data_IF_436588672172
#
_entry.id   IF_436588672172
#
_cell.length_a   1.000
_cell.length_b   1.000
_cell.length_c   1.000
_cell.angle_alpha   90.00
_cell.angle_beta   90.00
_cell.angle_gamma   90.00
#
_symmetry.space_group_name_H-M   'P 1'
#
loop_
_entity.id
_entity.type
_entity.pdbx_description
1 polymer ?
#
# COMPACT_ATOMS: atom_id res chain seq x y z
N UNK A 1 -20.83 -20.15 4.75
CA UNK A 1 -20.31 -19.96 3.03
C UNK A 1 -20.07 -18.82 2.86
N UNK A 2 -20.95 -17.75 2.83
CA UNK A 2 -20.59 -16.08 2.53
C UNK A 2 -19.45 -15.74 2.62
N UNK A 3 -19.15 -15.76 4.07
CA UNK A 3 -17.67 -15.23 3.86
C UNK A 3 -16.83 -15.60 3.55
N UNK A 4 -16.51 -17.17 3.46
CA UNK A 4 -15.24 -17.18 2.92
C UNK A 4 -15.06 -16.87 1.59
N UNK A 5 -16.27 -17.14 0.50
CA UNK A 5 -16.29 -17.26 -1.20
C UNK A 5 -15.91 -15.68 -0.98
N UNK A 6 -16.43 -14.70 -0.20
CA UNK A 6 -16.16 -13.01 -0.40
C UNK A 6 -15.05 -12.90 0.02
N UNK A 7 -14.33 -13.54 0.86
CA UNK A 7 -13.03 -13.32 1.28
C UNK A 7 -11.71 -13.67 0.72
N UNK A 8 -12.35 -14.86 -0.65
CA UNK A 8 -11.51 -15.54 -1.25
C UNK A 8 -11.80 -14.22 -2.34
N UNK A 9 -12.58 -13.77 -2.78
CA UNK A 9 -13.00 -12.77 -3.68
C UNK A 9 -12.41 -11.48 -3.36
N UNK A 10 -12.34 -11.06 -2.61
CA UNK A 10 -11.35 -9.66 -2.08
C UNK A 10 -9.57 -10.56 -1.84
N UNK A 11 -9.59 -11.42 -1.41
CA UNK A 11 -7.92 -11.64 -1.26
C UNK A 11 -7.23 -11.85 -3.45
N UNK A 12 -8.38 -12.61 -4.18
CA UNK A 12 -8.03 -12.43 -5.48
C UNK A 12 -7.59 -11.38 -6.19
N UNK A 13 -8.69 -10.25 -6.17
CA UNK A 13 -8.27 -8.62 -5.88
C UNK A 13 -7.07 -8.08 -5.42
N UNK A 14 -6.98 -8.49 -3.88
CA UNK A 14 -5.97 -7.81 -3.37
C UNK A 14 -4.25 -8.47 -3.26
N UNK A 15 -3.88 -9.34 -4.00
CA UNK A 15 -2.88 -10.37 -3.74
C UNK A 15 -2.85 -11.11 -5.05
N UNK A 16 -4.09 -11.75 -5.47
CA UNK A 16 -3.69 -13.34 -6.24
C UNK A 16 -4.13 -13.58 -7.66
N UNK A 17 -4.50 -12.42 -8.15
CA UNK A 17 -4.66 -11.75 -9.41
C UNK A 17 -3.69 -11.99 -10.38
N UNK A 18 -3.45 -12.48 -11.28
CA UNK A 18 -2.27 -12.74 -11.77
C UNK A 18 -1.28 -11.81 -12.64
N UNK A 19 -2.49 -10.12 -12.82
CA UNK A 19 -1.95 -9.73 -13.79
C UNK A 19 -1.90 -8.28 -13.22
N UNK A 20 -3.59 -8.13 -11.90
CA UNK A 20 -3.74 -6.87 -11.90
C UNK A 20 -4.11 -6.68 -10.29
N UNK A 21 -3.54 -7.66 -9.36
CA UNK A 21 -3.31 -7.61 -7.92
C UNK A 21 -3.42 -6.26 -7.46
N UNK A 22 -4.16 -5.86 -6.57
CA UNK A 22 -3.87 -4.13 -6.18
C UNK A 22 -2.93 -4.34 -5.41
N UNK A 23 -1.63 -5.02 -4.55
CA UNK A 23 -0.81 -5.44 -4.11
C UNK A 23 0.45 -5.19 -5.20
N UNK A 24 0.67 -5.71 -6.15
CA UNK A 24 1.11 -6.00 -7.28
C UNK A 24 1.42 -4.36 -7.95
N UNK A 25 0.27 -3.88 -8.45
CA UNK A 25 -0.02 -2.55 -8.75
C UNK A 25 0.83 -1.53 -7.54
N UNK A 26 0.85 -1.89 -6.32
CA UNK A 26 1.53 -0.88 -5.51
C UNK A 26 3.03 -0.87 -5.59
N UNK A 27 3.17 -1.94 -5.58
CA UNK A 27 4.69 -2.63 -5.24
C UNK A 27 5.55 -2.15 -6.41
N UNK A 28 4.47 -2.42 -7.88
CA UNK A 28 5.24 -1.50 -8.97
C UNK A 28 5.24 -0.08 -8.77
N UNK A 29 4.67 0.90 -9.30
CA UNK A 29 4.48 1.91 -8.63
C UNK A 29 5.23 2.63 -7.43
N UNK A 30 5.66 1.67 -6.26
CA UNK A 30 6.30 2.33 -5.36
C UNK A 30 8.24 2.20 -6.09
N UNK A 31 8.07 1.03 -6.57
CA UNK A 31 9.52 0.59 -6.99
C UNK A 31 9.86 2.03 -7.97
N UNK A 32 9.06 1.52 -8.81
CA UNK A 32 9.40 2.98 -9.94
C UNK A 32 9.52 4.33 -9.34
N UNK A 33 9.02 4.84 -8.22
CA UNK A 33 9.43 5.88 -8.17
C UNK A 33 10.91 5.90 -7.13
N UNK A 34 11.24 4.56 -6.25
CA UNK A 34 12.42 4.51 -5.82
C UNK A 34 13.58 4.37 -6.66
N UNK A 35 13.25 4.14 -7.69
CA UNK A 35 14.06 4.11 -9.07
C UNK A 35 14.16 5.98 -9.64
N UNK A 36 13.12 6.08 -9.90
CA UNK A 36 13.41 7.60 -10.41
C UNK A 36 14.29 8.72 -8.88
N UNK A 37 13.61 8.09 -7.97
CA UNK A 37 14.28 9.23 -7.24
C UNK A 37 15.77 8.88 -6.72
N UNK A 38 16.56 7.13 -7.11
CA UNK A 38 18.02 6.93 -7.19
C UNK A 38 18.13 7.84 -8.45
N UNK A 39 17.95 7.56 -9.82
CA UNK A 39 18.13 7.96 -10.93
C UNK A 39 18.45 10.37 -10.67
N UNK A 40 17.20 10.54 -9.92
CA UNK A 40 17.49 11.84 -9.79
C UNK A 40 18.63 12.89 -8.85
N UNK A 41 18.83 11.63 -7.79
CA UNK A 41 19.94 11.63 -7.11
C UNK A 41 21.26 11.90 -7.59
N UNK A 42 21.28 10.48 -8.34
CA UNK A 42 22.63 10.55 -9.53
C UNK A 42 22.63 11.64 -10.07
N UNK A 43 21.67 12.28 -10.61
CA UNK A 43 21.92 13.17 -11.27
C UNK A 43 22.33 14.67 -10.70
N UNK A 44 22.02 14.75 -9.60
CA UNK A 44 22.82 16.08 -8.23
C UNK A 44 24.56 15.87 -7.93
N UNK A 45 24.79 14.31 -7.80
CA UNK A 45 25.97 14.27 -7.62
C UNK A 45 26.98 14.24 -9.04
N UNK A 46 26.39 13.45 -10.14
CA UNK A 46 26.91 13.89 -11.36
C UNK A 46 26.96 15.59 -11.81
N UNK A 47 26.16 16.11 -11.25
CA UNK A 47 26.51 17.96 -11.43
C UNK A 47 27.10 18.49 -10.90
N UNK A 48 27.22 17.80 -9.36
CA UNK A 48 28.69 18.62 -8.46
C UNK A 48 30.10 17.68 -9.00
N UNK A 49 30.21 16.63 -9.60
CA UNK A 49 31.71 15.98 -10.06
C UNK A 49 31.51 17.04 -10.95
N UNK A 50 30.80 17.24 -11.87
CA UNK A 50 31.62 18.18 -13.18
C UNK A 50 32.05 16.87 -14.30
N UNK A 51 31.74 16.80 -15.75
CA UNK A 51 32.15 16.07 -16.41
C UNK A 51 30.81 15.56 -17.04
N UNK A 52 30.84 15.08 -18.35
CA UNK A 52 30.00 14.58 -19.75
C UNK A 52 29.08 13.20 -18.77
N UNK A 53 28.33 13.30 -18.05
CA UNK A 53 27.47 12.36 -17.56
C UNK A 53 26.08 12.45 -18.13
N UNK A 54 25.68 10.88 -18.94
CA UNK A 54 24.29 10.88 -19.76
C UNK A 54 23.47 11.28 -19.08
N UNK A 55 23.39 11.65 -17.34
CA UNK A 55 22.22 11.86 -16.73
C UNK A 55 22.42 13.03 -16.20
N UNK A 56 23.23 14.41 -16.90
CA UNK A 56 22.92 15.59 -17.21
C UNK A 56 22.07 15.86 -18.83
N UNK A 57 22.16 15.20 -19.31
CA UNK A 57 21.29 15.16 -20.49
C UNK A 57 20.16 15.92 -20.89
N UNK A 58 19.73 16.72 -20.24
CA UNK A 58 18.76 17.69 -20.42
C UNK A 58 16.96 16.68 -21.52
N UNK A 59 17.44 15.96 -22.29
CA UNK A 59 16.68 15.25 -23.35
C UNK A 59 16.45 14.62 -22.57
N UNK A 60 17.31 13.46 -22.02
CA UNK A 60 17.35 11.99 -21.29
C UNK A 60 16.22 12.40 -19.97
N UNK A 61 16.88 13.64 -19.16
CA UNK A 61 15.99 14.06 -18.04
C UNK A 61 14.98 14.23 -18.35
N UNK A 62 14.74 14.88 -19.43
CA UNK A 62 12.50 15.44 -19.69
C UNK A 62 12.46 14.04 -19.92
N UNK A 63 12.42 12.70 -21.02
CA UNK A 63 12.47 11.69 -21.33
C UNK A 63 11.97 11.15 -20.06
N UNK A 64 12.76 10.92 -19.21
CA UNK A 64 12.74 9.96 -18.14
C UNK A 64 11.87 10.45 -16.76
N UNK A 65 11.93 11.85 -16.37
CA UNK A 65 11.01 13.08 -15.83
C UNK A 65 9.60 12.53 -16.14
N UNK A 66 9.45 13.03 -17.93
CA UNK A 66 7.98 12.70 -18.56
C UNK A 66 7.03 11.09 -18.06
N UNK A 67 8.43 10.02 -18.36
CA UNK A 67 7.63 8.53 -18.39
C UNK A 67 7.16 8.43 -17.10
N UNK A 68 8.23 9.01 -15.55
CA UNK A 68 8.04 8.59 -14.51
C UNK A 68 6.71 9.32 -14.12
N UNK A 69 6.50 10.36 -14.66
CA UNK A 69 5.32 11.16 -14.19
C UNK A 69 4.13 10.26 -14.79
N UNK A 70 3.96 10.02 -16.07
CA UNK A 70 2.55 9.25 -16.97
C UNK A 70 2.53 8.09 -15.81
N UNK A 71 3.63 7.24 -15.67
CA UNK A 71 3.77 6.17 -14.75
C UNK A 71 2.73 6.23 -13.88
N UNK A 72 2.93 7.04 -12.92
CA UNK A 72 2.86 7.36 -11.48
C UNK A 72 1.43 7.85 -11.43
N UNK A 73 1.24 8.87 -12.47
CA UNK A 73 -0.31 9.27 -12.80
C UNK A 73 -1.42 8.09 -12.84
N UNK A 74 -0.83 7.05 -13.76
CA UNK A 74 -1.57 6.00 -14.36
C UNK A 74 -2.14 4.82 -12.95
N UNK A 75 -0.64 5.04 -12.22
CA UNK A 75 -0.69 3.85 -11.33
C UNK A 75 -1.91 4.52 -9.91
N UNK A 76 -1.78 5.35 -9.78
CA UNK A 76 -2.89 6.11 -8.56
C UNK A 76 -4.20 6.04 -9.39
N UNK A 77 -4.47 6.37 -10.69
CA UNK A 77 -6.04 6.49 -11.13
C UNK A 77 -6.08 4.84 -11.10
N UNK A 78 -5.96 4.24 -11.33
CA UNK A 78 -5.95 3.01 -11.47
C UNK A 78 -6.64 2.53 -10.01
N UNK A 79 -5.65 2.51 -9.20
CA UNK A 79 -5.95 2.13 -8.22
C UNK A 79 -7.00 2.95 -7.20
N UNK A 80 -7.59 3.87 -7.49
CA UNK A 80 -8.21 4.69 -7.18
C UNK A 80 -9.93 4.92 -7.91
N UNK A 81 -9.79 3.65 -9.30
CA UNK A 81 -10.55 4.10 -9.90
C UNK A 81 -12.14 2.80 -9.55
N UNK A 82 -13.30 3.82 -9.70
CA UNK A 82 -14.78 3.26 -8.68
C UNK A 82 -14.94 2.08 -9.59
N UNK A 83 -15.80 1.27 -8.59
CA UNK A 83 -16.79 0.12 -9.67
C UNK A 83 -16.85 0.92 -10.92
N UNK A 84 -17.20 0.02 -11.81
CA UNK A 84 -17.86 -0.07 -13.08
C UNK A 84 -19.47 -0.33 -12.98
N UNK A 85 -20.26 0.39 -13.94
CA UNK A 85 -21.57 0.07 -13.81
C UNK A 85 -21.78 -1.26 -14.73
N UNK A 86 -21.23 -1.19 -15.82
CA UNK A 86 -20.93 -2.78 -16.25
C UNK A 86 -20.24 -3.57 -15.63
N UNK A 87 -20.81 -4.82 -15.65
CA UNK A 87 -19.90 -6.40 -14.94
C UNK A 87 -19.06 -6.26 -16.05
N UNK A 88 -19.31 -6.20 -17.47
CA UNK A 88 -17.57 -6.77 -18.24
C UNK A 88 -17.13 -5.74 -18.43
N UNK A 89 -16.75 -4.18 -17.39
CA UNK A 89 -15.74 -3.22 -17.83
C UNK A 89 -15.57 -3.20 -16.34
N UNK A 90 -15.67 -4.43 -15.24
CA UNK A 90 -15.02 -3.97 -13.90
C UNK A 90 -14.00 -3.84 -13.63
N UNK A 91 -13.21 -3.12 -12.96
CA UNK A 91 -12.28 -2.89 -12.46
C UNK A 91 -11.33 -3.53 -11.46
N UNK A 92 -10.19 -4.06 -11.14
CA UNK A 92 -9.31 -4.55 -10.01
C UNK A 92 -8.83 -3.16 -9.42
N UNK A 93 -9.31 -2.60 -8.35
CA UNK A 93 -8.84 -1.20 -7.82
C UNK A 93 -9.27 -1.53 -6.40
N UNK A 94 -7.85 -0.81 -5.35
CA UNK A 94 -8.50 -0.08 -4.29
C UNK A 94 -9.60 0.13 -3.88
N UNK A 95 -10.21 1.23 -4.61
CA UNK A 95 -11.31 2.07 -4.44
C UNK A 95 -12.92 0.75 -4.59
N UNK A 96 -13.07 -0.12 -5.51
CA UNK A 96 -13.57 -1.33 -5.68
C UNK A 96 -13.97 -1.91 -4.05
N UNK A 97 -12.56 -2.53 -4.06
CA UNK A 97 -12.65 -3.06 -2.90
C UNK A 97 -13.22 -2.56 -1.28
N UNK A 98 -12.70 -1.17 -1.66
CA UNK A 98 -13.14 -0.49 -0.42
C UNK A 98 -14.54 -0.10 -0.01
N UNK A 99 -15.15 -0.25 -1.61
CA UNK A 99 -16.88 0.01 -1.65
C UNK A 99 -17.33 -0.76 -1.41
N UNK A 100 -16.72 -1.82 -2.19
CA UNK A 100 -17.53 -3.76 -1.92
C UNK A 100 -17.32 -4.21 -0.09
N UNK A 101 -16.41 -3.98 0.53
CA UNK A 101 -15.97 -4.32 1.88
C UNK A 101 -17.19 -3.77 2.79
N UNK A 102 -17.23 -1.89 2.76
CA UNK A 102 -18.19 -1.48 3.21
C UNK A 102 -19.54 -1.90 3.17
N UNK A 103 -19.70 -2.37 1.60
CA UNK A 103 -20.94 -2.66 1.00
C UNK A 103 -21.19 -4.00 2.21
N UNK A 104 -20.33 -5.06 2.42
CA UNK A 104 -20.38 -6.01 3.02
C UNK A 104 -19.88 -6.67 4.49
N UNK A 105 -19.94 -4.98 5.32
CA UNK A 105 -19.67 -5.11 6.39
C UNK A 105 -20.30 -6.22 7.50
N UNK A 106 -21.48 -6.22 7.13
CA UNK A 106 -22.28 -7.06 8.20
C UNK A 106 -21.66 -8.68 8.09
N UNK A 107 -20.90 -8.92 7.22
CA UNK A 107 -20.41 -10.44 7.14
C UNK A 107 -18.65 -10.42 7.87
N UNK A 108 -18.06 -9.41 8.01
CA UNK A 108 -17.27 -9.04 8.65
C UNK A 108 -17.26 -9.23 9.94
N UNK A 109 -17.43 -10.39 10.70
CA UNK A 109 -17.53 -10.14 12.18
C UNK A 109 -16.41 -10.50 13.08
N UNK A 110 -16.48 -10.65 13.82
CA UNK A 110 -14.77 -11.13 15.03
C UNK A 110 -14.56 -12.29 14.76
N UNK A 111 -15.55 -12.97 14.89
CA UNK A 111 -15.77 -14.35 14.64
C UNK A 111 -15.25 -15.23 13.26
N UNK A 112 -15.58 -14.38 12.42
CA UNK A 112 -15.07 -14.77 11.09
C UNK A 112 -13.79 -14.07 10.75
N UNK A 113 -13.25 -12.96 11.40
CA UNK A 113 -11.64 -12.59 11.26
C UNK A 113 -11.26 -13.41 12.31
N UNK A 114 -11.29 -13.73 13.41
CA UNK A 114 -10.54 -14.65 13.86
C UNK A 114 -9.66 -15.93 13.94
N UNK A 115 -11.09 -16.69 13.84
CA UNK A 115 -11.62 -18.12 13.53
C UNK A 115 -10.92 -18.49 12.22
N UNK A 116 -11.05 -17.76 11.05
CA UNK A 116 -11.27 -17.62 9.80
C UNK A 116 -10.37 -19.16 9.26
N UNK A 117 -8.48 -18.97 9.94
CA UNK A 117 -7.84 -20.32 9.65
C UNK A 117 -7.59 -21.34 10.68
N UNK A 118 -8.99 -21.44 11.45
CA UNK A 118 -9.32 -22.36 12.41
C UNK A 118 -8.35 -22.14 13.90
N UNK A 119 -7.97 -20.69 14.02
CA UNK A 119 -8.06 -20.32 15.29
C UNK A 119 -9.44 -20.59 16.69
N UNK A 120 -8.73 -20.56 17.91
CA UNK A 120 -10.11 -20.33 18.90
C UNK A 120 -10.76 -19.15 18.91
N UNK A 121 -11.75 -18.78 19.04
CA UNK A 121 -12.21 -17.87 19.72
C UNK A 121 -11.96 -17.30 21.27
N UNK A 122 -12.06 -18.23 21.61
CA UNK A 122 -11.52 -17.89 23.38
C UNK A 122 -10.28 -18.39 23.54
N UNK A 123 -9.16 -17.49 23.24
CA UNK A 123 -8.05 -17.57 23.73
C UNK A 123 -7.25 -18.05 24.81
N UNK A 124 -7.36 -16.68 25.72
CA UNK A 124 -7.22 -16.58 27.04
C UNK A 124 -7.84 -18.10 27.82
N UNK A 125 -8.78 -18.57 27.55
CA UNK A 125 -9.33 -19.74 28.48
C UNK A 125 -8.94 -20.53 28.16
N UNK A 126 -8.64 -21.47 26.87
CA UNK A 126 -7.92 -22.30 26.72
C UNK A 126 -7.13 -22.52 26.56
N UNK A 127 -5.59 -20.79 26.95
CA UNK A 127 -4.40 -21.25 27.20
C UNK A 127 -4.33 -21.55 28.64
N UNK A 128 -5.01 -21.18 29.23
CA UNK A 128 -4.87 -21.23 31.07
C UNK A 128 -5.41 -22.82 31.02
N UNK A 129 -6.24 -23.36 30.96
CA UNK A 129 -6.80 -24.52 30.17
C UNK A 129 -5.28 -25.49 30.16
N UNK A 130 -4.66 -25.21 29.16
CA UNK A 130 -3.37 -25.73 28.37
C UNK A 130 -1.93 -25.65 29.47
N UNK A 131 -2.45 -24.49 29.99
CA UNK A 131 -1.08 -23.96 30.91
C UNK A 131 -0.91 -23.07 32.20
N UNK A 132 -1.32 -24.14 33.11
CA UNK A 132 -2.26 -23.70 34.33
C UNK A 132 -0.78 -22.79 35.22
N UNK A 133 -1.04 -21.85 36.08
CA UNK A 133 0.09 -21.17 36.77
C UNK A 133 1.42 -21.94 37.19
N UNK A 134 2.55 -21.63 37.27
CA UNK A 134 3.27 -22.70 37.55
C UNK A 134 4.36 -23.20 36.53
N UNK A 135 3.97 -23.20 35.26
CA UNK A 135 4.33 -23.70 34.05
C UNK A 135 5.97 -22.77 33.55
N UNK A 136 7.08 -23.54 33.24
CA UNK A 136 8.08 -22.48 32.52
C UNK A 136 7.68 -22.35 31.64
N UNK A 137 9.18 -22.18 30.62
CA UNK A 137 8.91 -21.36 29.30
C UNK A 137 7.73 -22.20 28.28
N UNK A 138 7.09 -21.39 27.68
CA UNK A 138 6.01 -22.13 26.97
C UNK A 138 6.09 -21.92 25.60
N UNK A 139 6.21 -22.80 24.62
CA UNK A 139 6.06 -22.54 23.21
C UNK A 139 4.95 -22.98 22.30
N UNK A 140 4.04 -22.33 22.25
CA UNK A 140 2.59 -22.42 22.37
C UNK A 140 2.46 -22.75 20.57
N UNK A 141 1.36 -23.35 19.92
CA UNK A 141 0.72 -23.99 18.37
C UNK A 141 0.78 -22.32 17.89
N UNK A 142 1.32 -21.81 17.20
CA UNK A 142 0.77 -20.46 15.74
C UNK A 142 -0.21 -20.74 14.70
N UNK A 143 -0.93 -21.49 14.82
CA UNK A 143 -1.80 -22.14 14.00
C UNK A 143 -2.78 -23.42 14.61
N UNK A 144 -4.19 -23.33 14.42
CA UNK A 144 -5.03 -24.38 14.55
C UNK A 144 -5.68 -24.22 15.99
N UNK A 145 -6.62 -25.31 16.51
CA UNK A 145 -7.59 -24.93 17.32
C UNK A 145 -6.88 -24.91 18.97
N UNK A 146 -5.79 -24.79 18.87
CA UNK A 146 -4.91 -24.98 20.23
C UNK A 146 -3.80 -23.17 20.18
N UNK A 147 -3.77 -22.94 18.77
CA UNK A 147 -3.16 -21.51 19.16
C UNK A 147 -3.70 -20.32 19.79
N UNK A 148 -3.76 -20.55 21.09
CA UNK A 148 -4.67 -19.57 21.88
C UNK A 148 -4.14 -18.14 21.81
N UNK A 149 -2.86 -18.03 21.83
CA UNK A 149 -1.77 -16.99 21.95
C UNK A 149 -1.91 -16.21 20.42
N UNK A 150 -2.13 -17.10 19.45
CA UNK A 150 -2.83 -16.23 17.82
C UNK A 150 -4.03 -15.70 18.14
N UNK A 151 -5.01 -16.58 18.65
CA UNK A 151 -6.05 -15.98 18.71
C UNK A 151 -6.34 -14.55 19.60
N UNK A 152 -5.95 -14.67 20.49
CA UNK A 152 -5.94 -13.13 21.30
C UNK A 152 -5.15 -12.00 20.66
N UNK A 153 -4.24 -12.41 19.65
CA UNK A 153 -3.05 -11.19 19.09
C UNK A 153 -4.43 -10.88 17.97
N UNK A 154 -5.09 -11.73 16.93
CA UNK A 154 -6.17 -11.47 16.34
C UNK A 154 -7.22 -10.45 16.79
N UNK A 155 -7.89 -10.73 18.12
CA UNK A 155 -8.35 -9.81 18.75
C UNK A 155 -8.33 -8.56 19.28
N UNK A 156 -7.10 -8.44 19.37
CA UNK A 156 -6.19 -7.17 19.93
C UNK A 156 -6.70 -6.85 18.40
N UNK A 157 -5.94 -6.84 16.81
CA UNK A 157 -5.78 -6.68 15.73
C UNK A 157 -7.39 -6.25 15.17
N UNK A 158 -8.80 -6.88 16.02
CA UNK A 158 -9.72 -6.95 15.76
C UNK A 158 -10.57 -5.74 16.43
N UNK A 159 -10.13 -5.43 17.59
CA UNK A 159 -10.27 -4.32 18.28
C UNK A 159 -9.90 -2.61 17.86
N UNK A 160 -8.62 -2.91 17.41
CA UNK A 160 -8.41 -1.75 16.48
C UNK A 160 -9.29 -1.19 15.41
N UNK A 161 -10.30 -2.18 15.29
CA UNK A 161 -11.23 -1.97 13.94
C UNK A 161 -12.72 -1.36 14.72
N UNK A 162 -12.92 -0.97 15.74
CA UNK A 162 -14.12 -1.16 16.16
C UNK A 162 -14.20 -0.17 17.02
N UNK A 163 -15.43 0.31 16.52
CA UNK A 163 -15.79 1.54 17.80
C UNK A 163 -16.22 0.98 18.94
N UNK A 164 -16.51 -0.02 19.42
CA UNK A 164 -16.53 -0.41 20.78
C UNK A 164 -15.56 -0.62 21.71
N UNK A 165 -15.64 -0.89 23.05
CA UNK A 165 -14.05 -0.86 23.96
C UNK A 165 -13.91 -2.26 23.74
N UNK A 166 -13.26 -2.81 23.97
CA UNK A 166 -12.63 -4.21 24.51
C UNK A 166 -13.11 -5.02 25.16
N UNK A 167 -14.14 -4.87 25.99
CA UNK A 167 -14.48 -4.93 27.40
C UNK A 167 -15.83 -5.92 27.54
N UNK A 168 -16.40 -5.87 26.03
CA UNK A 168 -17.40 -7.09 26.16
C UNK A 168 -16.89 -7.16 24.45
N UNK A 169 -16.05 -8.22 24.24
CA UNK A 169 -15.90 -8.89 22.94
C UNK A 169 -17.20 -9.95 22.76
N UNK A 170 -17.62 -9.46 21.55
CA UNK A 170 -18.91 -10.52 20.56
C UNK A 170 -18.64 -11.24 19.92
N UNK A 171 -18.92 -12.52 19.13
CA UNK A 171 -18.43 -13.01 18.17
C UNK A 171 -19.30 -12.39 16.99
N UNK A 172 -20.72 -11.62 17.34
CA UNK A 172 -20.66 -10.71 16.07
C UNK A 172 -20.73 -9.35 16.03
N UNK A 173 -19.86 -8.99 16.17
CA UNK A 173 -18.99 -7.52 16.34
C UNK A 173 -18.61 -7.49 14.62
N UNK A 174 -18.72 -6.51 14.71
CA UNK A 174 -18.11 -5.80 13.24
C UNK A 174 -17.54 -4.68 13.68
N UNK A 175 -17.09 -4.57 11.81
CA UNK A 175 -15.98 -3.37 12.15
C UNK A 175 -16.81 -2.21 12.14
N UNK A 176 -15.89 -1.39 12.85
CA UNK A 176 -17.10 0.58 13.06
C UNK A 176 -16.97 1.47 11.63
N UNK A 177 -17.74 2.03 12.21
CA UNK A 177 -17.99 3.26 10.65
C UNK A 177 -16.87 4.24 10.95
N UNK A 178 -15.80 4.50 12.61
CA UNK A 178 -15.10 5.18 12.54
C UNK A 178 -13.49 4.45 11.52
N UNK A 179 -13.35 2.92 11.27
CA UNK A 179 -12.74 2.54 10.80
C UNK A 179 -12.43 2.93 8.76
N UNK A 180 -14.47 3.09 8.71
CA UNK A 180 -14.04 3.40 7.18
C UNK A 180 -14.03 5.00 7.01
N UNK A 181 -14.12 5.41 8.28
CA UNK A 181 -14.33 7.36 7.98
C UNK A 181 -13.11 7.66 7.72
N UNK A 182 -11.96 6.81 8.53
CA UNK A 182 -10.28 7.05 8.90
C UNK A 182 -9.66 6.94 7.37
N UNK A 183 -10.20 5.95 6.56
CA UNK A 183 -10.27 5.29 5.31
C UNK A 183 -10.30 6.89 4.28
N UNK A 184 -11.58 6.95 4.34
CA UNK A 184 -12.50 8.05 3.66
C UNK A 184 -11.40 9.25 3.90
N UNK A 185 -11.23 9.59 4.88
CA UNK A 185 -10.24 11.00 5.12
C UNK A 185 -9.02 10.45 4.93
N UNK A 186 -8.43 9.92 4.94
CA UNK A 186 -6.71 9.10 4.66
C UNK A 186 -6.85 9.48 3.00
N UNK A 187 -7.83 9.16 2.42
CA UNK A 187 -8.03 9.13 0.82
C UNK A 187 -8.30 10.66 0.73
N UNK A 188 -9.14 11.25 1.17
CA UNK A 188 -9.54 12.77 1.08
C UNK A 188 -8.31 13.72 1.46
N UNK A 189 -7.53 13.73 1.79
CA UNK A 189 -6.64 14.39 2.83
C UNK A 189 -5.31 14.43 2.00
N UNK A 190 -4.96 13.41 0.95
CA UNK A 190 -4.09 13.05 -0.24
C UNK A 190 -4.25 14.09 -1.33
N UNK A 191 -3.61 14.52 -2.07
CA UNK A 191 -3.37 15.44 -3.55
C UNK A 191 -4.02 14.42 -4.65
N UNK A 192 -4.77 13.55 -4.36
CA UNK A 192 -5.44 12.70 -5.47
C UNK A 192 -6.43 13.52 -5.96
N UNK A 193 -7.30 14.27 -6.04
CA UNK A 193 -7.77 15.09 -6.88
C UNK A 193 -6.89 16.12 -7.98
N UNK A 194 -5.88 16.87 -7.35
CA UNK A 194 -4.53 17.38 -7.99
C UNK A 194 -3.89 16.82 -8.98
N UNK A 195 -3.93 15.28 -8.85
CA UNK A 195 -3.39 14.45 -9.79
C UNK A 195 -3.30 14.14 -10.66
N UNK A 196 -5.22 13.70 -10.58
CA UNK A 196 -5.95 13.68 -11.53
C UNK A 196 -6.47 14.49 -12.61
N UNK A 197 -6.77 15.67 -12.05
CA UNK A 197 -6.87 17.09 -13.00
C UNK A 197 -5.59 17.33 -13.93
N UNK A 198 -4.19 17.37 -13.65
CA UNK A 198 -3.26 16.94 -13.77
C UNK A 198 -2.73 16.10 -15.08
N UNK A 199 -2.97 14.62 -14.95
CA UNK A 199 -3.20 13.33 -15.55
C UNK A 199 -4.52 13.28 -16.90
N UNK A 200 -5.55 13.81 -16.55
CA UNK A 200 -6.57 14.32 -17.73
C UNK A 200 -6.71 15.41 -18.23
N UNK A 201 -5.06 16.44 -18.18
CA UNK A 201 -5.46 17.58 -18.90
C UNK A 201 -4.31 17.05 -20.04
N UNK A 202 -2.97 16.22 -19.44
CA UNK A 202 -1.46 16.69 -20.15
C UNK A 202 -1.53 15.52 -20.74
N UNK A 203 -1.96 13.94 -19.75
CA UNK A 203 -1.67 12.77 -20.33
C UNK A 203 -2.98 12.25 -21.23
N UNK A 204 -4.11 12.39 -21.03
CA UNK A 204 -5.01 11.21 -21.26
C UNK A 204 -6.06 11.92 -22.58
N UNK A 205 -6.30 13.33 -22.53
CA UNK A 205 -7.05 13.84 -23.24
C UNK A 205 -6.10 14.75 -24.14
N UNK A 206 -6.35 14.70 -25.10
CA UNK A 206 -5.99 15.90 -26.44
C UNK A 206 -6.38 17.26 -26.17
N UNK A 207 -5.88 17.48 -25.04
CA UNK A 207 -6.91 19.12 -24.54
C UNK A 207 -6.51 19.95 -25.76
N UNK A 208 -7.56 20.77 -26.09
CA UNK A 208 -8.01 21.70 -27.07
C UNK A 208 -6.75 23.18 -26.09
N UNK A 209 -6.69 23.94 -27.45
CA UNK A 209 -5.56 24.57 -27.45
C UNK A 209 -6.23 25.81 -26.06
N UNK A 210 -6.98 25.73 -26.12
CA UNK A 210 -7.59 26.90 -25.04
C UNK A 210 -7.90 26.56 -23.59
N UNK A 211 -7.95 25.16 -23.16
CA UNK A 211 -7.92 24.77 -22.27
C UNK A 211 -5.99 24.45 -21.44
N UNK A 212 -4.96 24.56 -22.39
CA UNK A 212 -3.96 24.56 -22.29
C UNK A 212 -3.23 25.83 -21.22
N UNK A 213 -3.80 27.11 -21.59
CA UNK A 213 -3.67 28.27 -20.49
C UNK A 213 -4.02 28.60 -19.82
N UNK A 214 -5.22 27.83 -19.31
CA UNK A 214 -4.96 27.41 -17.69
C UNK A 214 -3.77 27.77 -16.53
N UNK A 215 -3.26 27.94 -15.98
CA UNK A 215 -2.30 27.28 -15.18
C UNK A 215 -3.20 26.76 -14.23
N UNK A 216 -2.80 25.03 -14.17
CA UNK A 216 -3.22 24.01 -12.84
C UNK A 216 -1.48 24.27 -12.53
N UNK A 217 -1.30 24.12 -11.13
CA UNK A 217 -0.24 24.05 -10.58
C UNK A 217 0.14 22.62 -11.26
N UNK A 218 1.52 22.63 -11.31
CA UNK A 218 2.42 21.43 -11.75
C UNK A 218 2.16 20.43 -10.32
N UNK A 219 2.26 19.44 -11.24
CA UNK A 219 2.24 17.82 -9.81
C UNK A 219 3.80 18.10 -9.04
N UNK A 220 4.21 18.09 -8.38
CA UNK A 220 5.04 17.73 -7.54
C UNK A 220 5.33 16.30 -7.28
N UNK A 221 6.53 16.12 -6.67
CA UNK A 221 6.88 14.71 -6.27
C UNK A 221 6.82 14.73 -4.78
N UNK A 222 6.02 15.63 -3.92
CA UNK A 222 5.83 15.62 -2.82
C UNK A 222 3.94 15.13 -2.67
N UNK A 223 3.44 15.43 -3.97
CA UNK A 223 1.78 14.97 -4.36
C UNK A 223 2.08 13.63 -4.39
N UNK A 224 2.88 13.08 -5.51
CA UNK A 224 3.23 12.02 -5.83
C UNK A 224 3.15 10.81 -4.32
N UNK A 225 4.31 11.26 -3.54
CA UNK A 225 4.85 10.92 -2.29
C UNK A 225 4.02 10.56 -1.26
N UNK A 226 2.60 12.15 -1.33
CA UNK A 226 1.21 11.43 -0.63
C UNK A 226 0.48 10.93 -1.36
N UNK A 227 0.27 10.88 -2.07
CA UNK A 227 -0.71 10.02 -2.66
C UNK A 227 -0.22 8.27 -2.57
N UNK A 228 1.31 8.08 -2.67
CA UNK A 228 1.58 6.79 -2.42
C UNK A 228 1.71 6.18 -1.30
N UNK A 229 1.78 7.40 -0.32
CA UNK A 229 1.89 6.73 1.01
C UNK A 229 0.18 6.84 1.62
N UNK A 230 -0.76 7.47 0.94
CA UNK A 230 -2.02 7.46 1.72
C UNK A 230 -2.72 5.69 0.93
N UNK A 231 -2.35 5.69 -0.28
CA UNK A 231 -2.80 4.27 -1.04
C UNK A 231 -1.85 2.84 -0.07
N UNK A 232 -1.32 2.70 0.39
CA UNK A 232 -0.25 1.97 1.09
C UNK A 232 -0.61 2.00 2.27
N UNK A 233 -1.02 2.85 3.42
CA UNK A 233 -1.43 2.83 4.12
C UNK A 233 -2.97 2.29 4.26
N UNK A 234 -4.18 2.58 3.20
CA UNK A 234 -5.21 1.84 3.04
C UNK A 234 -5.16 0.54 2.39
N UNK A 235 -4.53 0.52 2.15
CA UNK A 235 -4.37 -0.84 1.23
C UNK A 235 -3.75 -2.21 2.16
N UNK A 236 -2.87 -1.78 3.47
CA UNK A 236 -2.63 -2.73 4.42
C UNK A 236 -3.49 -2.53 5.22
N UNK A 237 -4.22 -1.39 5.47
CA UNK A 237 -5.30 -1.20 6.56
C UNK A 237 -6.52 -1.95 5.93
N UNK A 238 -6.87 -2.53 4.81
CA UNK A 238 -7.85 -3.74 4.57
C UNK A 238 -7.46 -4.34 4.43
N UNK A 239 -6.17 -4.91 3.86
CA UNK A 239 -5.75 -6.40 4.00
C UNK A 239 -5.60 -7.06 5.55
N UNK A 240 -4.98 -6.18 6.46
CA UNK A 240 -5.33 -6.34 7.77
C UNK A 240 -6.78 -6.98 8.11
N UNK A 241 -7.94 -5.76 7.31
CA UNK A 241 -9.06 -6.18 7.79
C UNK A 241 -10.03 -7.64 7.56
N UNK A 242 -9.29 -8.06 6.00
CA UNK A 242 -9.81 -9.21 5.33
C UNK A 242 -8.77 -10.51 5.61
N UNK A 243 -7.86 -10.38 6.91
CA UNK A 243 -7.39 -11.17 7.70
C UNK A 243 -5.91 -11.93 6.41
N UNK A 244 -5.34 -10.83 5.69
CA UNK A 244 -4.43 -11.11 5.16
C UNK A 244 -2.95 -10.72 5.73
N UNK A 245 -1.43 -10.98 5.40
CA UNK A 245 -0.76 -9.46 5.67
C UNK A 245 -0.73 -8.76 5.45
N UNK A 246 0.35 -7.47 5.76
CA UNK A 246 0.70 -6.60 5.36
C UNK A 246 1.33 -6.95 3.74
N UNK A 247 1.41 -6.05 2.86
CA UNK A 247 1.79 -6.10 1.26
C UNK A 247 3.20 -5.43 1.09
N UNK A 248 3.87 -5.08 2.50
CA UNK A 248 4.85 -4.43 2.26
C UNK A 248 5.24 -2.95 1.65
N UNK A 249 5.93 -2.40 1.58
CA UNK A 249 6.40 -0.95 0.61
C UNK A 249 7.06 -1.43 -0.77
N UNK A 250 8.34 -1.14 -0.63
CA UNK A 250 9.20 -1.65 -1.65
C UNK A 250 10.06 -2.94 -1.68
N UNK A 251 9.87 -3.57 -2.66
CA UNK A 251 10.41 -5.06 -2.46
C UNK A 251 12.15 -4.73 -2.25
N UNK A 252 12.50 -5.87 -1.22
CA UNK A 252 13.98 -5.86 -1.10
C UNK A 252 14.73 -6.60 -2.46
N UNK A 253 15.79 -5.37 -3.45
CA UNK A 253 16.20 -6.12 -4.02
C UNK A 253 17.06 -7.30 -4.01
N UNK A 254 16.63 -8.09 -4.71
CA UNK A 254 17.78 -9.07 -4.59
C UNK A 254 19.07 -9.43 -5.88
N UNK A 255 19.30 -8.06 -6.23
CA UNK A 255 20.17 -7.65 -7.31
C UNK A 255 21.22 -6.47 -6.71
N UNK A 256 22.68 -5.94 -7.56
CA UNK A 256 22.74 -4.58 -7.14
C UNK A 256 22.16 -3.60 -7.85
N UNK A 257 21.60 -3.20 -7.25
CA UNK A 257 20.66 -1.91 -8.11
C UNK A 257 21.48 -0.60 -8.67
N UNK A 258 22.87 -1.13 -8.63
CA UNK A 258 23.65 0.13 -9.02
C UNK A 258 24.73 -1.01 -10.06
N UNK A 259 23.89 -2.33 -10.01
CA UNK A 259 24.78 -2.37 -11.12
C UNK A 259 24.94 -2.36 -12.92
N UNK A 260 26.24 -1.83 -13.47
CA UNK A 260 26.43 -0.37 -14.40
C UNK A 260 26.31 0.96 -14.01
N UNK A 261 26.36 1.06 -12.98
CA UNK A 261 25.55 2.76 -12.82
C UNK A 261 26.98 3.41 -13.39
N UNK A 262 28.17 3.00 -13.08
CA UNK A 262 29.70 3.36 -13.53
C UNK A 262 29.86 4.03 -15.18
N UNK A 263 29.11 3.27 -15.87
CA UNK A 263 28.67 3.59 -17.22
C UNK A 263 27.86 5.05 -17.25
N UNK A 264 28.45 6.04 -17.77
CA UNK A 264 27.86 7.28 -17.50
C UNK A 264 26.77 8.21 -17.10
N UNK A 265 26.74 7.52 -15.52
CA UNK A 265 25.51 8.02 -15.00
C UNK A 265 25.69 8.56 -13.55
N UNK A 266 26.45 8.17 -12.74
CA UNK A 266 26.63 8.61 -11.52
C UNK A 266 28.45 8.51 -11.33
N UNK A 267 29.25 9.64 -10.64
CA UNK A 267 30.81 9.49 -10.30
C UNK A 267 30.68 7.70 -9.36
N UNK A 268 31.59 6.95 -9.25
CA UNK A 268 31.39 6.10 -8.37
C UNK A 268 31.77 6.37 -6.55
N UNK A 269 32.30 7.48 -6.49
CA UNK A 269 32.73 8.21 -5.41
C UNK A 269 31.65 8.76 -4.69
N UNK A 270 30.02 8.48 -4.88
CA UNK A 270 28.78 8.88 -4.71
C UNK A 270 28.08 7.49 -4.23
N UNK A 271 28.58 6.57 -4.77
CA UNK A 271 27.83 5.50 -4.65
C UNK A 271 27.28 5.08 -3.16
N UNK A 272 28.09 5.15 -2.21
CA UNK A 272 28.00 5.07 -1.22
C UNK A 272 26.83 5.84 -0.18
N UNK A 273 26.73 7.29 -0.95
CA UNK A 273 25.90 7.99 -0.70
C UNK A 273 24.29 7.92 -1.24
N UNK A 274 24.40 7.11 -2.56
CA UNK A 274 23.13 6.96 -3.24
C UNK A 274 22.49 6.12 -2.57
N UNK A 275 23.55 4.63 -2.20
CA UNK A 275 22.67 3.48 -1.20
C UNK A 275 22.38 3.64 -0.19
N UNK A 276 22.84 5.09 0.90
CA UNK A 276 22.47 5.65 2.18
C UNK A 276 20.76 6.30 1.88
N UNK A 277 20.69 7.40 0.75
CA UNK A 277 19.67 7.48 0.32
C UNK A 277 18.93 6.84 -0.07
N UNK A 278 19.07 5.42 -0.91
CA UNK A 278 17.46 4.82 -1.16
C UNK A 278 17.35 4.30 -0.07
N UNK A 279 18.55 3.67 1.24
CA UNK A 279 17.85 3.03 2.33
C UNK A 279 16.68 3.95 3.07
N UNK A 280 16.94 5.21 2.99
CA UNK A 280 16.48 6.19 4.12
C UNK A 280 15.36 6.26 3.62
N UNK A 281 15.17 6.49 1.97
CA UNK A 281 13.67 6.98 1.28
C UNK A 281 12.94 5.47 1.61
N UNK A 282 13.33 4.31 1.38
CA UNK A 282 12.65 3.18 1.68
C UNK A 282 12.10 2.70 2.59
N UNK A 283 13.17 2.58 3.68
CA UNK A 283 12.95 2.71 4.85
C UNK A 283 11.63 3.65 5.85
N UNK A 284 12.12 4.60 5.06
CA UNK A 284 10.51 5.58 5.19
C UNK A 284 9.94 5.33 4.80
N UNK A 285 9.70 4.24 3.59
CA UNK A 285 8.35 3.55 3.10
C UNK A 285 7.96 2.74 3.85
N UNK A 286 8.61 2.17 4.29
CA UNK A 286 8.22 0.79 5.48
C UNK A 286 7.57 1.39 6.34
N UNK A 287 8.14 2.42 6.80
CA UNK A 287 7.49 3.04 8.23
C UNK A 287 5.94 3.14 8.28
N UNK A 288 5.68 3.45 6.70
CA UNK A 288 4.05 3.84 6.40
C UNK A 288 3.08 2.59 6.77
N UNK A 289 3.88 1.40 6.66
CA UNK A 289 2.83 0.01 6.91
C UNK A 289 2.36 -0.11 8.47
N UNK A 290 3.08 0.18 9.11
CA UNK A 290 3.17 0.45 10.65
C UNK A 290 2.17 1.65 10.81
N UNK A 291 1.74 3.11 10.10
CA UNK A 291 1.48 4.05 11.09
C UNK A 291 -0.06 3.93 10.57
N UNK A 292 -1.02 4.19 11.87
CA UNK A 292 -2.22 4.15 12.00
C UNK A 292 -2.24 5.31 10.98
N UNK A 293 -4.01 4.52 10.78
CA UNK A 293 -4.65 5.85 10.26
C UNK A 293 -5.51 6.88 10.63
N UNK A 294 -5.45 8.09 10.86
CA UNK A 294 -5.98 9.30 11.85
C UNK A 294 -7.24 10.22 11.26
#
# INVERSE_FOLDING_TARGET
MRFREKRDEWLLWLENDEHHAISKQILEMLWSDAVFRLINNSRKYAQKAGGGFATQSGVIASALTRGYLAEQLIAIRRLLEPANRQDAKQVISLRRLIDDLKAHRTILTREMFVCHDGLPFDGAAGFIEDNPPGGGDFWGDTSGPRAFVMSDVQHEYFDGMMDTPPETRDRDDTVGDTFFDAIEKTIRDAPFEQVQRYANKFLLHAADSINRTRTIDGVTLTDIWSCQKAILKVANRISIAIGSADIGAVPTPQFDVLENWSSPFAPEEAFEELLEAWRIENDEREGWTQEPLR
#
